data_IF_810441643715
#
_entry.id   IF_810441643715
#
_cell.length_a   1.000
_cell.length_b   1.000
_cell.length_c   1.000
_cell.angle_alpha   90.00
_cell.angle_beta   90.00
_cell.angle_gamma   90.00
#
_symmetry.space_group_name_H-M   'P 1'
#
loop_
_entity.id
_entity.type
_entity.pdbx_description
1 polymer ?
2 non-polymer ?
3 non-polymer ?
4 non-polymer ?
5 non-polymer ?
6 non-polymer ?
7 non-polymer ?
8 water ?
#
# COMPACT_ATOMS: atom_id res chain seq x y z
N UNK A 3 -10.24 13.47 -27.04
CA UNK A 3 -10.88 12.90 -25.87
C UNK A 3 -11.86 13.89 -25.22
N UNK A 4 -13.03 13.40 -24.84
CA UNK A 4 -14.03 14.20 -24.15
C UNK A 4 -14.06 13.79 -22.68
N UNK A 5 -13.78 14.76 -21.80
CA UNK A 5 -13.75 14.45 -20.38
C UNK A 5 -15.16 14.27 -19.83
N UNK A 6 -15.30 13.60 -18.70
CA UNK A 6 -16.64 13.33 -18.16
C UNK A 6 -17.46 14.59 -17.94
N UNK A 7 -18.78 14.42 -18.10
CA UNK A 7 -19.76 15.47 -17.92
C UNK A 7 -20.50 15.36 -16.60
N UNK A 8 -20.16 14.38 -15.77
CA UNK A 8 -20.86 14.14 -14.52
C UNK A 8 -20.87 15.41 -13.66
N UNK A 9 -21.96 15.64 -12.92
CA UNK A 9 -22.12 16.93 -12.23
C UNK A 9 -21.06 17.24 -11.20
N UNK A 10 -20.51 16.23 -10.53
CA UNK A 10 -19.49 16.45 -9.51
C UNK A 10 -18.08 16.19 -10.02
N UNK A 11 -17.91 15.89 -11.30
CA UNK A 11 -16.56 15.70 -11.81
C UNK A 11 -15.70 16.94 -11.58
N UNK A 12 -16.19 18.16 -11.77
CA UNK A 12 -15.34 19.33 -11.47
C UNK A 12 -14.87 19.38 -10.03
N UNK A 13 -15.60 18.77 -9.10
CA UNK A 13 -15.18 18.75 -7.70
C UNK A 13 -14.15 17.68 -7.42
N UNK A 14 -13.89 16.78 -8.38
CA UNK A 14 -12.89 15.71 -8.20
C UNK A 14 -11.53 16.26 -8.60
N UNK A 15 -11.04 17.16 -7.73
CA UNK A 15 -9.85 17.96 -8.00
C UNK A 15 -8.62 17.09 -8.21
N UNK A 16 -8.59 15.90 -7.61
CA UNK A 16 -7.44 14.99 -7.72
C UNK A 16 -7.43 14.27 -9.06
N UNK A 17 -8.53 14.36 -9.83
CA UNK A 17 -8.57 13.94 -11.22
C UNK A 17 -8.67 15.12 -12.18
N UNK A 18 -9.68 15.98 -12.02
CA UNK A 18 -9.98 16.99 -13.02
C UNK A 18 -9.11 18.23 -12.90
N UNK A 19 -8.15 18.24 -11.98
CA UNK A 19 -7.36 19.44 -11.76
C UNK A 19 -6.58 19.85 -13.00
N UNK A 20 -6.33 21.15 -13.12
CA UNK A 20 -5.63 21.74 -14.24
C UNK A 20 -4.35 22.46 -13.77
N UNK A 21 -3.89 22.15 -12.56
CA UNK A 21 -2.86 22.94 -11.89
C UNK A 21 -1.74 22.07 -11.35
N UNK A 22 -1.51 20.91 -11.95
CA UNK A 22 -0.42 19.99 -11.66
C UNK A 22 -0.49 19.38 -10.26
N UNK A 23 -1.58 19.60 -9.54
CA UNK A 23 -1.74 18.94 -8.24
C UNK A 23 -2.82 17.86 -8.37
N UNK A 24 -2.60 16.87 -9.23
CA UNK A 24 -3.55 15.79 -9.43
C UNK A 24 -2.80 14.51 -9.77
N UNK A 25 -3.57 13.43 -10.00
CA UNK A 25 -3.02 12.11 -10.25
C UNK A 25 -2.80 11.83 -11.74
N UNK A 26 -2.97 12.83 -12.60
CA UNK A 26 -2.68 12.71 -14.03
C UNK A 26 -3.49 11.58 -14.66
N UNK A 27 -4.77 11.50 -14.30
CA UNK A 27 -5.63 10.43 -14.78
C UNK A 27 -6.22 10.76 -16.16
N UNK A 28 -6.52 12.04 -16.43
CA UNK A 28 -7.04 12.39 -17.75
C UNK A 28 -6.09 11.94 -18.85
N UNK A 29 -4.79 12.07 -18.62
CA UNK A 29 -3.81 11.67 -19.62
C UNK A 29 -3.93 10.19 -19.94
N UNK A 30 -4.22 9.35 -18.95
CA UNK A 30 -4.43 7.94 -19.21
C UNK A 30 -5.75 7.71 -19.96
N UNK A 31 -6.82 8.37 -19.53
CA UNK A 31 -8.08 8.29 -20.26
C UNK A 31 -7.91 8.68 -21.72
N UNK A 32 -7.12 9.72 -21.97
CA UNK A 32 -6.90 10.18 -23.34
C UNK A 32 -6.05 9.21 -24.14
N UNK A 33 -5.19 8.42 -23.50
CA UNK A 33 -4.48 7.36 -24.18
C UNK A 33 -5.38 6.17 -24.50
N UNK A 34 -6.64 6.21 -24.07
CA UNK A 34 -7.60 5.16 -24.33
C UNK A 34 -7.84 4.17 -23.21
N UNK A 35 -7.35 4.44 -22.00
CA UNK A 35 -7.40 3.50 -20.90
C UNK A 35 -8.37 3.99 -19.84
N UNK A 36 -9.42 3.21 -19.61
CA UNK A 36 -10.49 3.55 -18.68
C UNK A 36 -10.83 2.40 -17.76
N UNK A 37 -10.15 1.26 -17.88
CA UNK A 37 -10.40 0.11 -17.04
C UNK A 37 -11.19 -1.02 -17.68
N UNK A 38 -11.53 -0.89 -18.96
CA UNK A 38 -12.31 -1.93 -19.61
C UNK A 38 -11.64 -3.29 -19.46
N UNK A 39 -12.41 -4.27 -19.03
CA UNK A 39 -11.92 -5.63 -18.88
C UNK A 39 -11.24 -5.96 -17.57
N UNK A 40 -11.05 -4.98 -16.68
CA UNK A 40 -10.39 -5.20 -15.40
C UNK A 40 -11.44 -5.30 -14.30
N UNK A 41 -11.15 -6.13 -13.29
CA UNK A 41 -12.08 -6.44 -12.21
C UNK A 41 -11.39 -6.09 -10.89
N UNK A 42 -12.03 -5.21 -10.11
CA UNK A 42 -11.52 -4.76 -8.81
C UNK A 42 -12.54 -5.13 -7.74
N UNK A 43 -12.07 -5.54 -6.57
CA UNK A 43 -12.95 -5.83 -5.44
C UNK A 43 -12.53 -5.05 -4.20
N UNK A 44 -13.52 -4.43 -3.54
CA UNK A 44 -13.34 -3.68 -2.31
C UNK A 44 -13.61 -4.62 -1.12
N UNK A 45 -12.59 -4.87 -0.31
CA UNK A 45 -12.76 -5.74 0.87
C UNK A 45 -13.05 -4.84 2.06
N UNK A 46 -14.33 -4.73 2.44
CA UNK A 46 -14.72 -3.75 3.44
C UNK A 46 -16.05 -4.11 4.06
N UNK A 47 -16.96 -3.14 4.24
CA UNK A 47 -18.20 -3.37 4.96
C UNK A 47 -19.40 -3.65 4.05
N UNK A 48 -19.17 -3.91 2.77
CA UNK A 48 -20.22 -4.15 1.81
C UNK A 48 -20.19 -3.15 0.68
N UNK A 49 -21.09 -3.35 -0.29
CA UNK A 49 -21.19 -2.46 -1.44
C UNK A 49 -22.66 -2.35 -1.83
N UNK A 50 -23.12 -1.11 -2.00
CA UNK A 50 -24.50 -0.85 -2.41
C UNK A 50 -24.56 -1.09 -3.92
N UNK A 51 -24.86 -2.33 -4.29
CA UNK A 51 -24.71 -2.74 -5.68
C UNK A 51 -25.75 -2.10 -6.59
N UNK A 52 -26.86 -1.62 -6.03
CA UNK A 52 -27.88 -0.93 -6.79
C UNK A 52 -27.69 0.59 -6.81
N UNK A 53 -26.56 1.10 -6.32
CA UNK A 53 -26.32 2.53 -6.37
C UNK A 53 -26.37 3.02 -7.82
N UNK A 54 -27.05 4.13 -8.10
CA UNK A 54 -27.15 4.60 -9.51
C UNK A 54 -25.81 4.83 -10.18
N UNK A 55 -24.73 5.06 -9.45
CA UNK A 55 -23.43 5.27 -10.06
C UNK A 55 -22.52 4.05 -9.98
N UNK A 56 -23.00 2.93 -9.42
CA UNK A 56 -22.26 1.68 -9.40
C UNK A 56 -22.92 0.54 -10.19
N UNK A 57 -24.25 0.54 -10.31
CA UNK A 57 -24.95 -0.61 -10.88
C UNK A 57 -24.42 -0.99 -12.25
N UNK A 58 -24.13 0.00 -13.10
CA UNK A 58 -23.68 -0.29 -14.45
C UNK A 58 -22.36 -1.03 -14.53
N UNK A 59 -21.53 -0.90 -13.50
CA UNK A 59 -20.24 -1.57 -13.45
C UNK A 59 -20.19 -2.71 -12.43
N UNK A 60 -21.29 -2.96 -11.72
CA UNK A 60 -21.24 -3.93 -10.64
C UNK A 60 -21.03 -5.34 -11.17
N UNK A 61 -20.20 -6.11 -10.47
CA UNK A 61 -19.84 -7.47 -10.87
C UNK A 61 -20.10 -8.41 -9.70
N UNK A 62 -21.16 -9.23 -9.76
CA UNK A 62 -21.38 -10.22 -8.69
C UNK A 62 -20.22 -11.19 -8.54
N UNK A 63 -19.50 -11.48 -9.62
CA UNK A 63 -18.35 -12.36 -9.53
C UNK A 63 -17.16 -11.77 -8.80
N UNK A 64 -17.21 -10.46 -8.50
CA UNK A 64 -16.19 -9.81 -7.71
C UNK A 64 -16.64 -9.57 -6.27
N UNK A 65 -17.70 -10.27 -5.84
CA UNK A 65 -18.42 -9.91 -4.64
C UNK A 65 -18.79 -11.15 -3.84
N UNK A 66 -18.91 -10.96 -2.53
CA UNK A 66 -19.37 -12.01 -1.62
C UNK A 66 -19.66 -11.36 -0.27
N UNK A 67 -20.45 -12.04 0.53
CA UNK A 67 -20.74 -11.64 1.91
C UNK A 67 -20.16 -12.70 2.83
N UNK A 68 -18.96 -12.44 3.33
CA UNK A 68 -18.31 -13.38 4.24
C UNK A 68 -18.91 -13.29 5.63
N UNK A 69 -19.40 -12.12 6.04
CA UNK A 69 -19.96 -11.99 7.38
C UNK A 69 -21.22 -12.84 7.57
N UNK A 70 -22.09 -12.88 6.56
CA UNK A 70 -23.32 -13.65 6.65
C UNK A 70 -23.30 -14.91 5.79
N UNK A 71 -22.20 -15.15 5.06
CA UNK A 71 -22.02 -16.34 4.23
C UNK A 71 -23.13 -16.46 3.18
N UNK A 72 -23.13 -15.50 2.27
CA UNK A 72 -24.03 -15.52 1.12
C UNK A 72 -23.39 -14.70 0.02
N UNK A 73 -23.93 -14.76 -1.20
CA UNK A 73 -23.27 -14.08 -2.33
C UNK A 73 -23.47 -12.59 -2.38
N UNK A 74 -24.39 -12.04 -1.59
CA UNK A 74 -24.90 -10.68 -1.77
C UNK A 74 -24.25 -9.73 -0.78
N UNK A 75 -23.38 -8.80 -1.24
CA UNK A 75 -22.63 -7.95 -0.31
C UNK A 75 -23.34 -6.68 0.12
N UNK A 76 -24.65 -6.62 -0.07
CA UNK A 76 -25.39 -5.38 0.24
C UNK A 76 -25.10 -4.96 1.67
N UNK A 77 -24.85 -3.67 1.92
CA UNK A 77 -24.56 -3.25 3.29
C UNK A 77 -25.77 -3.38 4.21
N UNK A 78 -25.48 -3.52 5.50
CA UNK A 78 -26.48 -3.46 6.55
C UNK A 78 -26.81 -2.00 6.86
N UNK A 79 -28.07 -1.61 6.63
CA UNK A 79 -28.47 -0.23 6.82
C UNK A 79 -28.83 0.04 8.27
N UNK A 80 -28.28 1.14 8.81
CA UNK A 80 -28.50 1.57 10.19
C UNK A 80 -28.71 3.07 10.19
N UNK A 81 -29.34 3.55 11.28
CA UNK A 81 -29.60 4.97 11.43
C UNK A 81 -28.32 5.78 11.31
N UNK A 82 -27.22 5.26 11.84
CA UNK A 82 -25.95 5.96 11.85
C UNK A 82 -25.21 5.86 10.51
N UNK A 83 -25.72 5.07 9.57
CA UNK A 83 -25.05 4.84 8.28
C UNK A 83 -23.62 4.34 8.46
N UNK A 84 -23.45 3.40 9.39
CA UNK A 84 -22.11 2.90 9.71
C UNK A 84 -21.46 2.22 8.52
N UNK A 85 -22.22 1.46 7.76
CA UNK A 85 -21.67 0.56 6.75
C UNK A 85 -21.65 1.20 5.37
N UNK A 86 -21.19 2.44 5.31
CA UNK A 86 -21.13 3.20 4.07
C UNK A 86 -19.76 3.17 3.42
N UNK A 87 -18.75 2.64 4.09
CA UNK A 87 -17.37 2.89 3.67
C UNK A 87 -17.03 2.14 2.38
N UNK A 88 -17.47 0.88 2.26
CA UNK A 88 -17.17 0.13 1.06
C UNK A 88 -17.80 0.72 -0.19
N UNK A 89 -18.99 1.28 -0.05
CA UNK A 89 -19.65 1.96 -1.16
C UNK A 89 -18.86 3.20 -1.59
N UNK A 90 -18.38 3.97 -0.61
CA UNK A 90 -17.54 5.12 -0.94
C UNK A 90 -16.29 4.69 -1.68
N UNK A 91 -15.63 3.63 -1.21
CA UNK A 91 -14.41 3.17 -1.85
C UNK A 91 -14.68 2.63 -3.25
N UNK A 92 -15.78 1.90 -3.42
CA UNK A 92 -16.10 1.36 -4.74
C UNK A 92 -16.24 2.46 -5.78
N UNK A 93 -16.90 3.56 -5.41
CA UNK A 93 -17.10 4.64 -6.37
C UNK A 93 -15.81 5.35 -6.74
N UNK A 94 -14.84 5.37 -5.84
CA UNK A 94 -13.54 5.92 -6.19
C UNK A 94 -12.91 5.15 -7.33
N UNK A 95 -13.06 3.83 -7.33
CA UNK A 95 -12.45 3.01 -8.37
C UNK A 95 -13.23 3.12 -9.67
N UNK A 96 -14.56 2.99 -9.60
CA UNK A 96 -15.32 2.62 -10.78
C UNK A 96 -16.73 3.18 -10.83
N UNK A 97 -16.96 4.36 -10.25
CA UNK A 97 -18.22 5.03 -10.49
C UNK A 97 -18.40 5.28 -11.98
N UNK A 98 -19.64 5.06 -12.46
CA UNK A 98 -19.97 5.20 -13.86
C UNK A 98 -19.78 6.63 -14.32
N UNK A 99 -19.33 6.80 -15.57
CA UNK A 99 -19.08 8.11 -16.14
C UNK A 99 -20.17 8.51 -17.11
N UNK A 100 -20.36 9.83 -17.24
CA UNK A 100 -21.23 10.44 -18.26
C UNK A 100 -22.68 9.99 -18.13
N UNK A 101 -23.14 9.84 -16.89
CA UNK A 101 -24.50 9.39 -16.61
C UNK A 101 -25.29 10.38 -15.75
N UNK A 102 -24.81 11.61 -15.60
CA UNK A 102 -25.54 12.61 -14.87
C UNK A 102 -25.63 12.40 -13.37
N UNK A 103 -24.80 11.53 -12.80
CA UNK A 103 -24.85 11.16 -11.40
C UNK A 103 -23.46 11.32 -10.78
N UNK A 104 -23.39 12.07 -9.68
CA UNK A 104 -22.19 12.22 -8.83
C UNK A 104 -20.98 12.47 -9.71
N UNK A 105 -19.86 11.76 -9.52
CA UNK A 105 -18.68 11.98 -10.34
C UNK A 105 -18.32 10.72 -11.11
N UNK A 106 -17.03 10.41 -11.22
CA UNK A 106 -16.59 9.23 -11.95
C UNK A 106 -15.54 8.48 -11.14
N UNK A 107 -15.42 7.20 -11.43
CA UNK A 107 -14.29 6.45 -10.96
C UNK A 107 -13.01 6.74 -11.74
N UNK A 108 -11.89 6.43 -11.11
CA UNK A 108 -10.61 6.49 -11.82
C UNK A 108 -10.64 5.56 -13.03
N UNK A 109 -11.16 4.34 -12.83
CA UNK A 109 -11.30 3.35 -13.88
C UNK A 109 -12.79 3.15 -14.14
N UNK A 110 -13.40 4.14 -14.79
CA UNK A 110 -14.85 4.21 -14.83
C UNK A 110 -15.50 3.22 -15.78
N UNK A 111 -14.71 2.43 -16.52
CA UNK A 111 -15.23 1.30 -17.28
C UNK A 111 -14.77 -0.04 -16.73
N UNK A 112 -14.13 -0.05 -15.57
CA UNK A 112 -13.80 -1.32 -14.92
C UNK A 112 -15.05 -1.91 -14.27
N UNK A 113 -14.98 -3.20 -13.97
CA UNK A 113 -16.02 -3.86 -13.20
C UNK A 113 -15.62 -3.84 -11.73
N UNK A 114 -16.60 -3.68 -10.86
CA UNK A 114 -16.37 -3.39 -9.44
C UNK A 114 -17.25 -4.30 -8.61
N UNK A 115 -16.65 -4.94 -7.61
CA UNK A 115 -17.38 -5.70 -6.63
C UNK A 115 -16.96 -5.33 -5.22
N UNK A 116 -17.59 -5.98 -4.27
CA UNK A 116 -17.26 -5.75 -2.87
C UNK A 116 -17.43 -7.02 -2.09
N UNK A 117 -16.58 -7.18 -1.08
CA UNK A 117 -16.70 -8.27 -0.12
C UNK A 117 -17.15 -7.65 1.20
N UNK A 118 -18.31 -8.08 1.67
CA UNK A 118 -18.80 -7.67 2.98
C UNK A 118 -18.12 -8.57 4.00
N UNK A 119 -17.11 -8.04 4.67
CA UNK A 119 -16.34 -8.84 5.62
C UNK A 119 -15.95 -8.10 6.89
N UNK A 120 -16.16 -6.79 7.01
CA UNK A 120 -15.85 -6.09 8.25
C UNK A 120 -17.02 -5.99 9.21
N UNK A 121 -18.24 -6.32 8.77
CA UNK A 121 -19.44 -6.08 9.58
C UNK A 121 -19.78 -7.35 10.35
N UNK A 122 -18.94 -7.64 11.33
CA UNK A 122 -19.02 -8.87 12.09
C UNK A 122 -17.68 -9.12 12.77
N UNK A 123 -17.54 -10.33 13.30
CA UNK A 123 -16.27 -10.71 13.92
C UNK A 123 -15.27 -11.06 12.82
N UNK A 124 -14.19 -10.29 12.75
CA UNK A 124 -13.21 -10.41 11.65
C UNK A 124 -12.10 -11.33 12.13
N UNK A 125 -12.26 -12.61 11.83
CA UNK A 125 -11.27 -13.60 12.18
C UNK A 125 -10.24 -13.77 11.06
N UNK A 126 -9.19 -14.54 11.37
CA UNK A 126 -8.21 -14.95 10.36
C UNK A 126 -8.90 -15.63 9.18
N UNK A 127 -9.86 -16.52 9.45
CA UNK A 127 -10.56 -17.21 8.37
C UNK A 127 -11.37 -16.23 7.52
N UNK A 128 -12.05 -15.28 8.16
CA UNK A 128 -12.81 -14.26 7.42
C UNK A 128 -11.88 -13.50 6.48
N UNK A 129 -10.72 -13.07 6.99
CA UNK A 129 -9.77 -12.36 6.16
C UNK A 129 -9.29 -13.23 5.01
N UNK A 130 -8.99 -14.49 5.29
CA UNK A 130 -8.44 -15.37 4.25
C UNK A 130 -9.45 -15.64 3.16
N UNK A 131 -10.72 -15.86 3.53
CA UNK A 131 -11.73 -16.12 2.51
C UNK A 131 -12.02 -14.88 1.68
N UNK A 132 -11.75 -13.69 2.22
CA UNK A 132 -11.93 -12.45 1.46
C UNK A 132 -10.77 -12.21 0.49
N UNK A 133 -9.55 -12.30 0.99
CA UNK A 133 -8.36 -12.13 0.16
C UNK A 133 -8.32 -13.16 -0.96
N UNK A 134 -8.86 -14.35 -0.70
CA UNK A 134 -8.81 -15.42 -1.67
C UNK A 134 -10.08 -15.59 -2.49
N UNK A 135 -10.93 -14.57 -2.52
CA UNK A 135 -12.16 -14.65 -3.30
C UNK A 135 -11.88 -14.66 -4.79
N UNK A 136 -12.40 -15.66 -5.51
CA UNK A 136 -12.44 -15.74 -6.96
C UNK A 136 -11.14 -15.19 -7.58
N UNK A 137 -9.99 -15.77 -7.24
CA UNK A 137 -8.71 -15.14 -7.63
C UNK A 137 -8.32 -15.28 -9.08
N UNK A 138 -9.06 -16.04 -9.88
CA UNK A 138 -8.85 -16.04 -11.31
C UNK A 138 -9.87 -15.18 -12.04
N UNK A 139 -10.71 -14.47 -11.30
CA UNK A 139 -11.61 -13.49 -11.88
C UNK A 139 -11.29 -12.07 -11.42
N UNK A 140 -11.08 -11.87 -10.13
CA UNK A 140 -10.71 -10.57 -9.60
C UNK A 140 -9.23 -10.34 -9.90
N UNK A 141 -8.90 -9.16 -10.44
CA UNK A 141 -7.52 -8.83 -10.71
C UNK A 141 -6.86 -8.09 -9.55
N UNK A 142 -7.61 -7.17 -8.94
CA UNK A 142 -7.08 -6.20 -7.98
C UNK A 142 -8.01 -6.20 -6.78
N UNK A 143 -7.42 -6.27 -5.58
CA UNK A 143 -8.12 -6.16 -4.32
C UNK A 143 -7.71 -4.87 -3.63
N UNK A 144 -8.66 -4.21 -2.98
CA UNK A 144 -8.41 -2.97 -2.26
C UNK A 144 -8.84 -3.14 -0.81
N UNK A 145 -7.94 -2.80 0.12
CA UNK A 145 -8.24 -2.97 1.54
C UNK A 145 -7.53 -1.89 2.36
N UNK A 146 -8.18 -1.47 3.45
CA UNK A 146 -7.58 -0.50 4.35
C UNK A 146 -7.70 -0.89 5.82
N UNK A 147 -8.00 -2.16 6.10
CA UNK A 147 -8.12 -2.65 7.45
C UNK A 147 -6.85 -3.35 7.91
N UNK A 148 -6.82 -3.67 9.20
CA UNK A 148 -5.62 -4.20 9.81
C UNK A 148 -5.70 -3.98 11.31
N UNK A 149 -4.56 -4.07 11.99
CA UNK A 149 -4.56 -3.92 13.45
C UNK A 149 -4.94 -2.51 13.87
N UNK A 150 -5.40 -2.40 15.11
CA UNK A 150 -5.80 -1.11 15.65
C UNK A 150 -4.69 -0.09 15.45
N UNK A 151 -5.08 1.12 15.06
CA UNK A 151 -4.15 2.23 14.88
C UNK A 151 -3.99 3.02 16.16
N UNK A 152 -3.76 2.32 17.27
CA UNK A 152 -3.60 2.97 18.57
C UNK A 152 -2.16 3.33 18.89
N UNK A 153 -1.21 3.03 17.99
CA UNK A 153 0.18 3.33 18.24
C UNK A 153 0.84 2.45 19.29
N UNK A 154 0.21 1.34 19.65
CA UNK A 154 0.84 0.42 20.58
C UNK A 154 0.71 -1.03 20.16
N UNK A 155 0.09 -1.33 19.03
CA UNK A 155 -0.13 -2.69 18.57
C UNK A 155 0.94 -3.09 17.56
N UNK A 156 1.41 -4.33 17.66
CA UNK A 156 2.23 -4.97 16.64
C UNK A 156 1.49 -6.24 16.26
N UNK A 157 0.99 -6.30 15.03
CA UNK A 157 0.17 -7.43 14.61
C UNK A 157 0.10 -7.42 13.09
N UNK A 158 -0.23 -8.60 12.55
CA UNK A 158 -0.31 -8.77 11.12
C UNK A 158 -1.13 -10.01 10.79
N UNK A 159 -1.15 -10.40 9.52
CA UNK A 159 -1.96 -11.56 9.15
C UNK A 159 -1.53 -12.81 9.91
N UNK A 160 -2.51 -13.54 10.42
CA UNK A 160 -2.28 -14.86 10.98
C UNK A 160 -2.18 -15.87 9.82
N UNK A 161 -2.22 -17.16 10.15
CA UNK A 161 -1.75 -18.16 9.20
C UNK A 161 -2.62 -18.25 7.95
N UNK A 162 -3.94 -18.27 8.11
CA UNK A 162 -4.79 -18.42 6.93
C UNK A 162 -4.66 -17.20 6.01
N UNK A 163 -4.62 -16.00 6.59
CA UNK A 163 -4.52 -14.80 5.76
C UNK A 163 -3.16 -14.72 5.07
N UNK A 164 -2.09 -15.09 5.77
CA UNK A 164 -0.78 -15.12 5.13
C UNK A 164 -0.76 -16.14 3.99
N UNK A 165 -1.34 -17.33 4.22
CA UNK A 165 -1.44 -18.31 3.15
C UNK A 165 -2.25 -17.76 1.97
N UNK A 166 -3.27 -16.95 2.24
CA UNK A 166 -4.04 -16.35 1.16
C UNK A 166 -3.19 -15.39 0.34
N UNK A 167 -2.37 -14.58 1.00
CA UNK A 167 -1.45 -13.73 0.27
C UNK A 167 -0.51 -14.57 -0.61
N UNK A 168 0.13 -15.58 0.00
CA UNK A 168 1.01 -16.50 -0.70
C UNK A 168 0.34 -17.03 -1.97
N UNK A 169 -0.82 -17.66 -1.78
CA UNK A 169 -1.56 -18.28 -2.88
C UNK A 169 -1.98 -17.25 -3.91
N UNK A 170 -2.36 -16.05 -3.45
CA UNK A 170 -2.81 -15.02 -4.38
C UNK A 170 -1.71 -14.57 -5.33
N UNK A 171 -0.54 -14.23 -4.79
CA UNK A 171 0.52 -13.74 -5.66
C UNK A 171 1.15 -14.87 -6.47
N UNK A 172 1.03 -16.11 -6.03
CA UNK A 172 1.67 -17.23 -6.71
C UNK A 172 0.77 -17.80 -7.81
N UNK A 173 -0.46 -18.19 -7.47
CA UNK A 173 -1.35 -18.80 -8.45
C UNK A 173 -2.48 -17.88 -8.91
N UNK A 174 -2.76 -16.79 -8.19
CA UNK A 174 -3.82 -15.91 -8.60
C UNK A 174 -3.58 -15.30 -9.97
N UNK A 175 -4.69 -14.91 -10.61
CA UNK A 175 -4.64 -14.18 -11.89
C UNK A 175 -3.82 -14.96 -12.91
N UNK A 176 -4.09 -16.25 -13.03
CA UNK A 176 -3.43 -17.05 -14.04
C UNK A 176 -1.96 -17.26 -13.80
N UNK A 177 -1.52 -17.11 -12.57
CA UNK A 177 -0.12 -17.21 -12.24
C UNK A 177 0.64 -15.89 -12.27
N UNK A 178 -0.01 -14.80 -12.69
CA UNK A 178 0.63 -13.49 -12.66
C UNK A 178 0.58 -12.87 -11.28
N UNK A 179 -0.36 -13.29 -10.44
CA UNK A 179 -0.45 -12.83 -9.07
C UNK A 179 -1.51 -11.78 -8.81
N UNK A 180 -2.37 -12.05 -7.83
CA UNK A 180 -3.31 -11.04 -7.34
C UNK A 180 -2.56 -9.77 -6.96
N UNK A 181 -3.16 -8.64 -7.28
CA UNK A 181 -2.66 -7.33 -6.87
C UNK A 181 -3.44 -6.92 -5.62
N UNK A 182 -2.75 -6.85 -4.49
CA UNK A 182 -3.35 -6.43 -3.23
C UNK A 182 -2.91 -5.00 -2.93
N UNK A 183 -3.83 -4.06 -3.10
CA UNK A 183 -3.56 -2.64 -2.84
C UNK A 183 -4.02 -2.35 -1.41
N UNK A 184 -3.17 -1.70 -0.62
CA UNK A 184 -3.41 -1.54 0.81
C UNK A 184 -3.14 -0.12 1.27
N UNK A 185 -3.97 0.36 2.20
CA UNK A 185 -3.72 1.63 2.87
C UNK A 185 -2.73 1.44 4.02
N UNK A 186 -1.83 2.41 4.19
CA UNK A 186 -0.77 2.24 5.18
C UNK A 186 -1.21 2.51 6.61
N UNK A 187 -2.40 3.05 6.84
CA UNK A 187 -2.93 3.23 8.18
C UNK A 187 -3.44 4.65 8.43
N UNK A 188 -4.13 4.79 9.56
CA UNK A 188 -4.69 6.09 9.96
C UNK A 188 -4.30 6.50 11.37
N UNK A 189 -3.17 5.99 11.85
CA UNK A 189 -2.77 6.21 13.24
C UNK A 189 -1.88 7.38 13.54
N UNK A 190 -1.89 8.39 12.66
CA UNK A 190 -0.98 9.51 12.81
C UNK A 190 -1.11 10.26 14.13
N UNK A 191 -2.35 10.43 14.60
CA UNK A 191 -2.57 11.17 15.83
C UNK A 191 -1.96 10.44 17.02
N UNK A 192 -1.88 9.12 16.95
CA UNK A 192 -1.31 8.29 18.00
C UNK A 192 0.17 8.02 17.77
N UNK A 193 0.79 8.72 16.82
CA UNK A 193 2.21 8.55 16.50
C UNK A 193 2.52 7.11 16.13
N UNK A 194 1.60 6.48 15.41
CA UNK A 194 1.79 5.11 14.98
C UNK A 194 2.85 5.06 13.87
N UNK A 195 3.48 3.91 13.73
CA UNK A 195 4.61 3.67 12.83
C UNK A 195 4.26 2.41 12.06
N UNK A 196 4.02 2.52 10.74
CA UNK A 196 3.20 1.51 10.09
C UNK A 196 3.93 0.21 9.75
N UNK A 197 5.24 0.08 9.96
CA UNK A 197 5.82 -1.25 9.80
C UNK A 197 5.34 -2.20 10.91
N UNK A 198 4.71 -1.68 11.96
CA UNK A 198 4.11 -2.49 13.02
C UNK A 198 2.76 -3.10 12.60
N UNK A 199 2.33 -2.82 11.37
CA UNK A 199 1.12 -3.36 10.76
C UNK A 199 1.57 -4.35 9.69
N UNK A 200 1.40 -5.65 9.97
CA UNK A 200 1.91 -6.67 9.09
C UNK A 200 1.20 -6.78 7.74
N UNK A 201 0.01 -6.19 7.63
CA UNK A 201 -0.67 -6.18 6.33
C UNK A 201 0.01 -5.21 5.38
N UNK A 202 0.21 -3.97 5.82
CA UNK A 202 0.87 -3.00 4.94
C UNK A 202 2.37 -3.27 4.85
N UNK A 203 2.97 -3.83 5.90
CA UNK A 203 4.39 -4.17 5.91
C UNK A 203 4.72 -5.36 5.02
N UNK A 204 3.72 -6.08 4.52
CA UNK A 204 3.97 -7.20 3.62
C UNK A 204 4.55 -6.78 2.28
N UNK A 205 5.41 -7.62 1.72
CA UNK A 205 5.88 -7.36 0.35
C UNK A 205 4.76 -7.64 -0.65
N UNK A 206 3.76 -8.43 -0.27
CA UNK A 206 2.70 -8.85 -1.18
C UNK A 206 1.60 -7.81 -1.32
N UNK A 207 1.62 -6.77 -0.50
CA UNK A 207 0.68 -5.67 -0.62
C UNK A 207 1.39 -4.44 -1.17
N UNK A 208 0.71 -3.73 -2.04
CA UNK A 208 1.20 -2.52 -2.69
C UNK A 208 0.65 -1.36 -1.88
N UNK A 209 1.48 -0.80 -1.00
CA UNK A 209 1.00 0.05 0.07
C UNK A 209 1.05 1.52 -0.28
N UNK A 210 -0.01 2.23 0.12
CA UNK A 210 -0.29 3.58 -0.33
C UNK A 210 -0.59 4.47 0.88
N UNK A 211 0.03 5.65 0.89
CA UNK A 211 -0.23 6.69 1.89
C UNK A 211 -0.92 7.88 1.21
N UNK A 212 -1.16 8.93 2.01
CA UNK A 212 -1.96 10.07 1.59
C UNK A 212 -1.17 11.38 1.58
N UNK A 213 -1.65 12.30 0.76
CA UNK A 213 -1.22 13.69 0.79
C UNK A 213 -2.44 14.59 0.76
N UNK A 214 -2.33 15.75 1.41
CA UNK A 214 -3.43 16.70 1.39
C UNK A 214 -3.41 17.51 0.10
N UNK A 215 -4.50 18.24 -0.14
CA UNK A 215 -4.63 18.99 -1.37
C UNK A 215 -3.45 19.96 -1.56
N UNK A 216 -3.01 20.61 -0.47
CA UNK A 216 -1.90 21.55 -0.57
C UNK A 216 -0.55 20.86 -0.53
N UNK A 217 -0.52 19.53 -0.61
CA UNK A 217 0.72 18.79 -0.70
C UNK A 217 1.41 18.49 0.62
N UNK A 218 0.66 18.37 1.71
CA UNK A 218 1.25 18.12 3.01
C UNK A 218 0.88 16.75 3.54
N UNK A 219 1.58 16.35 4.59
CA UNK A 219 1.35 15.07 5.26
C UNK A 219 0.15 15.22 6.19
N UNK A 220 -0.95 14.52 5.93
CA UNK A 220 -2.15 14.73 6.74
C UNK A 220 -1.96 14.28 8.18
N UNK A 221 -2.79 14.85 9.05
CA UNK A 221 -2.75 14.51 10.47
C UNK A 221 -2.82 13.01 10.73
N UNK A 222 -3.53 12.24 9.89
CA UNK A 222 -3.77 10.82 10.16
C UNK A 222 -2.68 9.90 9.60
N UNK A 223 -1.72 10.45 8.85
CA UNK A 223 -0.75 9.62 8.15
C UNK A 223 0.23 8.93 9.11
N UNK A 224 0.61 7.71 8.74
CA UNK A 224 1.69 6.99 9.39
C UNK A 224 2.88 6.91 8.44
N UNK A 225 4.07 7.18 8.96
CA UNK A 225 5.30 7.03 8.20
C UNK A 225 5.87 5.64 8.43
N UNK A 226 6.37 5.02 7.37
CA UNK A 226 7.14 3.79 7.52
C UNK A 226 7.84 3.47 6.22
N UNK A 227 8.85 2.61 6.31
CA UNK A 227 9.65 2.28 5.14
C UNK A 227 8.95 1.31 4.20
N UNK A 228 7.88 0.63 4.63
CA UNK A 228 7.24 -0.33 3.75
C UNK A 228 6.32 0.33 2.71
N UNK A 229 5.96 1.60 2.87
CA UNK A 229 5.08 2.26 1.92
C UNK A 229 5.77 2.43 0.57
N UNK A 230 4.98 2.29 -0.50
CA UNK A 230 5.50 2.42 -1.86
C UNK A 230 5.19 3.76 -2.51
N UNK A 231 3.98 4.29 -2.33
CA UNK A 231 3.59 5.50 -3.04
C UNK A 231 2.38 6.16 -2.36
N UNK A 232 1.87 7.22 -2.99
CA UNK A 232 0.92 8.14 -2.40
C UNK A 232 -0.18 8.49 -3.38
N UNK A 233 -1.40 8.68 -2.86
CA UNK A 233 -2.45 9.38 -3.59
C UNK A 233 -3.06 10.44 -2.70
N UNK A 234 -3.71 11.41 -3.32
CA UNK A 234 -4.36 12.47 -2.58
C UNK A 234 -5.51 11.94 -1.73
N UNK A 235 -5.71 12.60 -0.59
CA UNK A 235 -6.91 12.39 0.22
C UNK A 235 -7.20 13.68 0.99
N UNK A 236 -7.84 13.57 2.14
CA UNK A 236 -8.30 14.73 2.89
C UNK A 236 -7.19 15.31 3.77
N UNK A 237 -7.48 16.50 4.31
CA UNK A 237 -6.55 17.26 5.13
C UNK A 237 -7.30 18.15 6.10
N UNK A 238 -7.00 19.45 6.11
CA UNK A 238 -7.65 20.39 7.02
C UNK A 238 -8.95 20.89 6.39
N UNK A 239 -9.64 21.79 7.07
CA UNK A 239 -10.99 22.15 6.62
C UNK A 239 -10.99 23.20 5.52
N UNK A 240 -9.81 23.69 5.12
CA UNK A 240 -9.66 24.51 3.94
C UNK A 240 -9.31 23.70 2.70
N UNK A 241 -8.98 22.43 2.87
CA UNK A 241 -8.58 21.53 1.80
C UNK A 241 -9.76 20.65 1.41
N UNK A 242 -9.90 20.40 0.11
CA UNK A 242 -11.00 19.58 -0.37
C UNK A 242 -10.76 18.11 -0.03
N UNK A 243 -11.80 17.31 -0.20
CA UNK A 243 -11.75 15.90 0.19
C UNK A 243 -12.12 15.04 -1.02
N UNK A 244 -12.44 13.78 -0.78
CA UNK A 244 -12.69 12.83 -1.86
C UNK A 244 -14.19 12.76 -2.12
N UNK A 245 -14.55 12.79 -3.41
CA UNK A 245 -15.92 12.91 -3.88
C UNK A 245 -16.30 11.58 -4.51
N UNK A 246 -17.38 10.96 -4.02
CA UNK A 246 -17.68 9.60 -4.46
C UNK A 246 -19.10 9.21 -4.10
N UNK A 247 -19.45 7.97 -4.45
CA UNK A 247 -20.75 7.39 -4.15
C UNK A 247 -20.90 7.15 -2.66
N UNK A 248 -22.10 7.37 -2.14
CA UNK A 248 -22.36 7.18 -0.72
C UNK A 248 -23.58 6.28 -0.56
N UNK A 249 -23.67 5.71 0.64
CA UNK A 249 -24.79 4.84 1.00
C UNK A 249 -26.12 5.58 0.82
N UNK A 250 -27.16 4.80 0.49
CA UNK A 250 -28.52 5.30 0.24
C UNK A 250 -28.58 6.12 -1.06
N UNK A 251 -27.80 5.69 -2.05
CA UNK A 251 -27.88 6.20 -3.42
C UNK A 251 -27.58 7.68 -3.49
N UNK A 252 -26.69 8.15 -2.62
CA UNK A 252 -26.29 9.54 -2.51
C UNK A 252 -24.88 9.74 -3.02
N UNK A 253 -24.41 10.98 -2.93
CA UNK A 253 -23.09 11.42 -3.37
C UNK A 253 -22.45 12.24 -2.26
N UNK A 254 -21.22 11.87 -1.87
CA UNK A 254 -20.54 12.55 -0.79
C UNK A 254 -19.35 13.32 -1.34
N UNK A 255 -19.07 14.47 -0.71
CA UNK A 255 -17.86 15.22 -0.98
C UNK A 255 -16.89 15.16 0.19
N UNK A 256 -17.11 14.26 1.15
CA UNK A 256 -16.32 14.28 2.39
C UNK A 256 -15.83 12.89 2.78
N UNK A 257 -15.35 12.13 1.81
CA UNK A 257 -14.63 10.88 2.07
C UNK A 257 -13.18 11.22 2.39
N UNK A 258 -12.62 10.55 3.41
CA UNK A 258 -11.41 11.03 4.05
C UNK A 258 -10.46 9.89 4.39
N UNK A 259 -9.23 10.26 4.76
CA UNK A 259 -8.30 9.33 5.39
C UNK A 259 -7.51 8.51 4.39
N UNK A 260 -6.58 7.73 4.93
CA UNK A 260 -5.79 6.87 4.05
C UNK A 260 -6.66 5.81 3.37
N UNK A 261 -7.82 5.48 3.95
CA UNK A 261 -8.69 4.52 3.31
C UNK A 261 -9.32 5.06 2.03
N UNK A 262 -9.30 6.38 1.82
CA UNK A 262 -9.71 6.93 0.54
C UNK A 262 -8.55 6.95 -0.47
N UNK A 263 -7.30 6.82 -0.02
CA UNK A 263 -6.17 6.81 -0.94
C UNK A 263 -6.00 5.45 -1.63
N UNK A 264 -6.20 4.36 -0.90
CA UNK A 264 -5.96 3.05 -1.50
C UNK A 264 -6.89 2.79 -2.68
N UNK A 265 -8.19 3.10 -2.63
CA UNK A 265 -9.03 2.86 -3.82
C UNK A 265 -8.62 3.67 -5.04
N UNK A 266 -8.16 4.91 -4.85
CA UNK A 266 -7.69 5.68 -5.99
C UNK A 266 -6.48 4.99 -6.63
N UNK A 267 -5.58 4.45 -5.80
CA UNK A 267 -4.46 3.70 -6.33
C UNK A 267 -4.93 2.44 -7.06
N UNK A 268 -5.91 1.73 -6.49
CA UNK A 268 -6.44 0.54 -7.16
C UNK A 268 -6.98 0.90 -8.54
N UNK A 269 -7.65 2.05 -8.67
CA UNK A 269 -8.14 2.47 -9.97
C UNK A 269 -7.02 2.75 -10.95
N UNK A 270 -5.97 3.42 -10.50
CA UNK A 270 -4.82 3.67 -11.37
C UNK A 270 -4.19 2.36 -11.81
N UNK A 271 -4.09 1.41 -10.88
CA UNK A 271 -3.52 0.10 -11.22
C UNK A 271 -4.42 -0.62 -12.21
N UNK A 272 -5.74 -0.43 -12.12
CA UNK A 272 -6.65 -1.01 -13.10
C UNK A 272 -6.39 -0.45 -14.50
N UNK A 273 -6.21 0.87 -14.61
CA UNK A 273 -5.87 1.45 -15.91
C UNK A 273 -4.57 0.86 -16.44
N UNK A 274 -3.59 0.69 -15.55
CA UNK A 274 -2.29 0.16 -15.93
C UNK A 274 -2.41 -1.28 -16.42
N UNK A 275 -3.22 -2.08 -15.73
CA UNK A 275 -3.40 -3.47 -16.14
C UNK A 275 -4.14 -3.57 -17.47
N UNK A 276 -5.04 -2.64 -17.76
CA UNK A 276 -5.64 -2.61 -19.10
C UNK A 276 -4.58 -2.36 -20.16
N UNK A 277 -3.61 -1.51 -19.84
CA UNK A 277 -2.55 -1.20 -20.79
C UNK A 277 -1.62 -2.38 -21.02
N UNK A 278 -1.53 -3.32 -20.07
CA UNK A 278 -0.70 -4.52 -20.25
C UNK A 278 -1.23 -5.59 -19.30
N UNK A 279 -2.06 -6.48 -19.81
CA UNK A 279 -2.72 -7.47 -18.97
C UNK A 279 -1.77 -8.54 -18.48
N UNK A 280 -0.54 -8.58 -19.01
CA UNK A 280 0.44 -9.60 -18.67
C UNK A 280 1.35 -9.19 -17.52
N UNK A 281 1.12 -8.02 -16.91
CA UNK A 281 1.97 -7.58 -15.81
C UNK A 281 1.78 -8.48 -14.60
N UNK A 282 2.90 -8.84 -13.96
CA UNK A 282 2.84 -9.62 -12.74
C UNK A 282 2.66 -8.69 -11.53
N UNK A 283 2.40 -9.30 -10.36
CA UNK A 283 2.27 -8.52 -9.15
C UNK A 283 3.55 -7.75 -8.84
N UNK A 284 4.71 -8.31 -9.18
CA UNK A 284 5.97 -7.60 -8.99
C UNK A 284 6.19 -6.53 -10.06
N UNK A 285 5.86 -6.83 -11.31
CA UNK A 285 5.92 -5.80 -12.35
C UNK A 285 5.20 -4.53 -11.90
N UNK A 286 4.02 -4.69 -11.33
CA UNK A 286 3.21 -3.53 -10.96
C UNK A 286 3.92 -2.69 -9.91
N UNK A 287 4.59 -3.33 -8.95
CA UNK A 287 5.33 -2.56 -7.95
C UNK A 287 6.51 -1.84 -8.58
N UNK A 288 7.19 -2.49 -9.54
CA UNK A 288 8.26 -1.83 -10.30
C UNK A 288 7.75 -0.58 -11.01
N UNK A 289 6.59 -0.68 -11.66
CA UNK A 289 6.05 0.47 -12.39
C UNK A 289 5.79 1.63 -11.44
N UNK A 290 5.24 1.33 -10.26
CA UNK A 290 4.97 2.36 -9.27
C UNK A 290 6.26 3.02 -8.82
N UNK A 291 7.30 2.23 -8.55
CA UNK A 291 8.57 2.81 -8.13
C UNK A 291 9.11 3.75 -9.19
N UNK A 292 9.07 3.33 -10.45
CA UNK A 292 9.71 4.08 -11.52
C UNK A 292 8.95 5.36 -11.91
N UNK A 293 7.62 5.39 -11.75
CA UNK A 293 6.83 6.48 -12.31
C UNK A 293 6.28 7.47 -11.28
N UNK A 294 6.34 7.16 -10.00
CA UNK A 294 5.72 8.03 -9.00
C UNK A 294 6.57 9.29 -8.83
N UNK A 295 5.90 10.37 -8.40
CA UNK A 295 6.45 11.72 -8.52
C UNK A 295 6.53 12.41 -7.17
N UNK A 296 7.73 12.77 -6.69
CA UNK A 296 7.82 13.52 -5.43
C UNK A 296 7.36 14.95 -5.53
N UNK A 297 7.36 15.55 -6.72
CA UNK A 297 7.30 17.00 -6.85
C UNK A 297 6.13 17.57 -6.08
N UNK A 298 6.39 18.62 -5.31
CA UNK A 298 5.41 19.39 -4.58
C UNK A 298 4.73 18.61 -3.45
N UNK A 299 5.22 17.44 -3.09
CA UNK A 299 4.85 16.83 -1.83
C UNK A 299 5.87 17.28 -0.77
N UNK A 300 5.37 17.88 0.31
CA UNK A 300 6.23 18.45 1.33
C UNK A 300 6.49 17.43 2.44
N UNK A 301 7.77 17.19 2.72
CA UNK A 301 8.19 16.35 3.83
C UNK A 301 9.63 16.72 4.17
N UNK A 302 10.01 16.51 5.43
CA UNK A 302 11.36 16.86 5.85
C UNK A 302 12.33 15.70 5.69
N UNK A 303 11.88 14.55 5.19
CA UNK A 303 12.73 13.37 5.12
C UNK A 303 12.96 12.87 3.69
N UNK A 304 12.77 13.71 2.68
CA UNK A 304 13.06 13.27 1.32
C UNK A 304 14.56 12.99 1.22
N UNK A 305 14.91 11.80 0.75
CA UNK A 305 16.29 11.39 0.65
C UNK A 305 16.49 10.68 -0.67
N UNK A 306 17.64 10.89 -1.30
CA UNK A 306 17.96 10.23 -2.56
C UNK A 306 18.64 8.91 -2.28
N UNK A 307 18.11 7.83 -2.85
CA UNK A 307 18.65 6.49 -2.60
C UNK A 307 19.79 6.18 -3.57
N UNK A 308 20.23 4.93 -3.59
CA UNK A 308 21.45 4.58 -4.30
C UNK A 308 21.34 4.62 -5.80
N UNK A 309 20.12 4.61 -6.33
CA UNK A 309 19.90 4.67 -7.77
C UNK A 309 19.27 6.00 -8.15
N UNK A 310 19.40 7.01 -7.29
CA UNK A 310 19.02 8.36 -7.64
C UNK A 310 17.56 8.70 -7.52
N UNK A 311 16.75 7.84 -6.91
CA UNK A 311 15.34 8.14 -6.70
C UNK A 311 15.11 8.75 -5.33
N UNK A 312 14.25 9.77 -5.28
CA UNK A 312 13.87 10.36 -4.01
C UNK A 312 12.80 9.51 -3.34
N UNK A 313 12.93 9.32 -2.03
CA UNK A 313 11.99 8.50 -1.29
C UNK A 313 11.80 9.09 0.10
N UNK A 314 10.57 9.01 0.59
CA UNK A 314 10.15 9.54 1.87
C UNK A 314 9.41 8.45 2.62
N UNK A 315 9.49 8.48 3.94
CA UNK A 315 8.72 7.51 4.73
C UNK A 315 7.25 7.88 4.80
N UNK A 316 6.89 9.14 4.51
CA UNK A 316 5.49 9.53 4.48
C UNK A 316 4.85 9.19 3.15
N UNK A 317 5.64 9.22 2.08
CA UNK A 317 5.10 9.17 0.74
C UNK A 317 5.63 8.05 -0.14
N UNK A 318 6.59 7.27 0.33
CA UNK A 318 7.23 6.30 -0.57
C UNK A 318 7.92 7.05 -1.68
N UNK A 319 7.72 6.57 -2.91
CA UNK A 319 8.34 7.21 -4.08
C UNK A 319 7.55 8.41 -4.58
N UNK A 320 6.44 8.77 -3.93
CA UNK A 320 5.72 9.96 -4.30
C UNK A 320 4.31 9.71 -4.81
N UNK A 321 3.77 10.70 -5.51
CA UNK A 321 2.40 10.63 -5.99
C UNK A 321 2.30 9.73 -7.21
N UNK A 322 1.32 8.84 -7.21
CA UNK A 322 1.06 8.04 -8.40
C UNK A 322 0.76 8.96 -9.57
N UNK A 323 1.17 8.52 -10.76
CA UNK A 323 1.06 9.28 -12.01
C UNK A 323 0.45 8.32 -13.03
N UNK A 324 -0.87 8.41 -13.22
CA UNK A 324 -1.57 7.42 -14.03
C UNK A 324 -1.10 7.44 -15.48
N UNK A 325 -0.92 8.63 -16.06
CA UNK A 325 -0.49 8.69 -17.44
C UNK A 325 0.87 8.04 -17.65
N UNK A 326 1.78 8.23 -16.69
CA UNK A 326 3.11 7.64 -16.78
C UNK A 326 3.05 6.14 -16.56
N UNK A 327 2.18 5.69 -15.66
CA UNK A 327 2.01 4.27 -15.41
C UNK A 327 1.56 3.54 -16.67
N UNK A 328 0.51 4.05 -17.34
CA UNK A 328 -0.02 3.34 -18.49
C UNK A 328 0.95 3.41 -19.66
N UNK A 329 1.67 4.53 -19.80
CA UNK A 329 2.66 4.65 -20.87
C UNK A 329 3.79 3.63 -20.69
N UNK A 330 4.31 3.51 -19.47
CA UNK A 330 5.45 2.61 -19.24
C UNK A 330 5.01 1.14 -19.29
N UNK A 331 3.76 0.87 -18.95
CA UNK A 331 3.27 -0.50 -18.93
C UNK A 331 3.27 -1.13 -20.31
N UNK A 332 3.03 -0.34 -21.35
CA UNK A 332 2.69 -0.92 -22.65
C UNK A 332 3.81 -1.81 -23.18
N UNK A 333 5.05 -1.35 -23.13
CA UNK A 333 6.16 -2.16 -23.63
C UNK A 333 7.03 -2.73 -22.52
N UNK A 334 6.49 -2.85 -21.31
CA UNK A 334 7.25 -3.34 -20.18
C UNK A 334 7.69 -4.78 -20.39
N UNK A 335 8.95 -5.06 -20.09
CA UNK A 335 9.50 -6.42 -20.12
C UNK A 335 9.33 -7.05 -18.74
N UNK A 336 8.68 -8.21 -18.70
CA UNK A 336 8.44 -8.91 -17.45
C UNK A 336 9.73 -9.09 -16.67
N UNK A 337 9.68 -8.79 -15.37
CA UNK A 337 10.88 -8.95 -14.55
C UNK A 337 11.23 -10.43 -14.41
N UNK A 338 12.49 -10.68 -14.09
CA UNK A 338 12.95 -12.04 -13.92
C UNK A 338 12.34 -12.67 -12.66
N UNK A 339 12.38 -13.99 -12.56
CA UNK A 339 11.79 -14.63 -11.37
C UNK A 339 12.43 -14.10 -10.10
N UNK A 340 11.62 -14.06 -9.04
CA UNK A 340 12.04 -13.49 -7.78
C UNK A 340 13.02 -14.41 -7.06
N UNK A 341 14.17 -13.87 -6.70
CA UNK A 341 15.14 -14.55 -5.86
C UNK A 341 15.01 -14.07 -4.43
N UNK A 342 15.46 -14.92 -3.51
CA UNK A 342 15.39 -14.65 -2.07
C UNK A 342 16.71 -15.10 -1.44
N UNK A 343 17.44 -14.16 -0.86
CA UNK A 343 18.73 -14.44 -0.24
C UNK A 343 18.61 -14.21 1.26
N UNK A 344 18.85 -15.27 2.04
CA UNK A 344 18.66 -15.29 3.48
C UNK A 344 20.04 -15.19 4.14
N UNK A 345 20.23 -14.17 4.97
CA UNK A 345 21.53 -13.95 5.63
C UNK A 345 21.28 -13.83 7.13
N UNK A 346 21.69 -14.87 7.86
CA UNK A 346 21.60 -14.83 9.31
C UNK A 346 22.82 -14.08 9.85
N UNK A 347 22.58 -12.98 10.57
CA UNK A 347 23.62 -11.99 10.81
C UNK A 347 24.39 -12.27 12.09
N UNK A 348 23.72 -12.56 13.21
CA UNK A 348 24.39 -12.61 14.51
C UNK A 348 25.09 -13.93 14.76
N UNK A 349 26.25 -13.88 15.41
CA UNK A 349 26.89 -15.07 15.95
C UNK A 349 26.69 -15.23 17.46
N UNK A 350 26.12 -14.22 18.12
CA UNK A 350 25.84 -14.25 19.55
C UNK A 350 24.77 -13.21 19.82
N UNK A 351 23.99 -13.37 20.89
CA UNK A 351 23.04 -12.29 21.27
C UNK A 351 23.78 -11.02 21.64
N UNK A 352 23.10 -9.89 21.46
CA UNK A 352 23.69 -8.57 21.65
C UNK A 352 22.85 -7.75 22.61
N UNK A 353 23.46 -7.25 23.67
CA UNK A 353 22.78 -6.36 24.59
C UNK A 353 22.43 -5.05 23.89
N UNK A 354 21.21 -4.57 24.09
CA UNK A 354 20.78 -3.32 23.45
C UNK A 354 21.16 -2.12 24.30
N UNK A 355 20.76 -2.12 25.57
CA UNK A 355 21.07 -0.98 26.41
C UNK A 355 20.57 0.32 25.81
N UNK A 356 21.42 1.35 25.87
CA UNK A 356 21.07 2.66 25.35
C UNK A 356 21.11 2.70 23.83
N UNK A 357 22.01 1.94 23.23
CA UNK A 357 22.20 2.00 21.78
C UNK A 357 22.97 0.75 21.34
N UNK A 358 22.58 0.20 20.21
CA UNK A 358 23.27 -0.94 19.62
C UNK A 358 23.42 -0.71 18.12
N UNK A 359 24.62 -1.01 17.62
CA UNK A 359 24.89 -0.98 16.19
C UNK A 359 25.42 -2.36 15.80
N UNK A 360 24.85 -2.92 14.74
CA UNK A 360 25.30 -4.19 14.17
C UNK A 360 25.69 -3.94 12.72
N UNK A 361 26.96 -4.16 12.39
CA UNK A 361 27.47 -4.01 11.03
C UNK A 361 27.83 -5.37 10.47
N UNK A 362 27.45 -5.62 9.22
CA UNK A 362 27.75 -6.89 8.58
C UNK A 362 27.95 -6.65 7.09
N UNK A 363 29.04 -7.16 6.55
CA UNK A 363 29.30 -7.12 5.12
C UNK A 363 28.83 -8.43 4.49
N UNK A 364 27.97 -8.32 3.47
CA UNK A 364 27.32 -9.48 2.89
C UNK A 364 27.69 -9.56 1.41
N UNK A 365 27.61 -10.78 0.86
CA UNK A 365 27.80 -11.01 -0.56
C UNK A 365 26.50 -11.28 -1.32
N UNK A 366 25.36 -11.25 -0.64
CA UNK A 366 24.05 -11.39 -1.28
C UNK A 366 23.97 -12.65 -2.13
N UNK A 367 24.44 -13.76 -1.56
CA UNK A 367 24.32 -15.09 -2.15
C UNK A 367 25.11 -15.20 -3.44
N UNK A 368 26.26 -14.53 -3.47
CA UNK A 368 27.19 -14.64 -4.58
C UNK A 368 27.47 -16.10 -4.92
N UNK A 369 27.44 -16.40 -6.22
CA UNK A 369 27.72 -17.72 -6.71
C UNK A 369 26.58 -18.70 -6.60
N UNK A 370 25.43 -18.28 -6.08
CA UNK A 370 24.27 -19.13 -5.89
C UNK A 370 23.13 -18.72 -6.81
N UNK A 371 22.14 -19.60 -7.02
CA UNK A 371 20.98 -19.22 -7.85
C UNK A 371 20.16 -18.08 -7.27
N UNK A 372 20.30 -17.79 -5.98
CA UNK A 372 19.58 -16.66 -5.39
C UNK A 372 20.46 -15.42 -5.26
N UNK A 373 21.59 -15.38 -5.95
CA UNK A 373 22.40 -14.16 -6.02
C UNK A 373 21.54 -12.98 -6.46
N UNK A 374 21.57 -11.90 -5.68
CA UNK A 374 20.79 -10.70 -5.98
C UNK A 374 21.74 -9.53 -6.19
N UNK A 375 21.70 -8.93 -7.39
CA UNK A 375 22.38 -7.68 -7.65
C UNK A 375 21.41 -6.51 -7.80
N UNK A 376 20.10 -6.79 -7.85
CA UNK A 376 19.06 -5.80 -8.05
C UNK A 376 17.98 -6.03 -7.00
N UNK A 377 18.01 -5.24 -5.94
CA UNK A 377 17.10 -5.42 -4.83
C UNK A 377 15.68 -5.00 -5.19
N UNK A 378 14.71 -5.72 -4.63
CA UNK A 378 13.32 -5.23 -4.57
C UNK A 378 13.08 -4.86 -3.11
N UNK A 379 12.31 -5.68 -2.39
CA UNK A 379 12.12 -5.48 -0.97
C UNK A 379 13.31 -6.04 -0.18
N UNK A 380 13.59 -5.42 0.96
CA UNK A 380 14.50 -6.00 1.95
C UNK A 380 13.80 -6.01 3.31
N UNK A 381 14.08 -7.05 4.08
CA UNK A 381 13.54 -7.18 5.43
C UNK A 381 14.69 -7.37 6.41
N UNK A 382 14.55 -6.75 7.59
CA UNK A 382 15.35 -7.09 8.75
C UNK A 382 14.40 -7.81 9.70
N UNK A 383 14.53 -9.12 9.80
CA UNK A 383 13.65 -9.92 10.65
C UNK A 383 14.32 -9.98 12.02
N UNK A 384 13.73 -9.31 12.99
CA UNK A 384 14.35 -9.09 14.29
C UNK A 384 13.60 -9.81 15.40
N UNK A 385 14.36 -10.46 16.27
CA UNK A 385 13.85 -11.00 17.53
C UNK A 385 14.61 -10.32 18.65
N UNK A 386 13.87 -9.65 19.55
CA UNK A 386 14.50 -8.91 20.62
C UNK A 386 13.53 -8.78 21.78
N UNK A 387 14.12 -8.70 22.98
CA UNK A 387 13.41 -8.32 24.20
C UNK A 387 13.74 -6.87 24.54
N UNK A 388 12.77 -6.18 25.14
CA UNK A 388 13.00 -4.83 25.64
C UNK A 388 11.92 -4.54 26.67
N UNK A 389 12.24 -3.67 27.64
CA UNK A 389 11.28 -3.43 28.71
C UNK A 389 10.17 -2.46 28.31
N UNK A 390 10.41 -1.54 27.38
CA UNK A 390 9.36 -0.63 26.89
C UNK A 390 9.54 -0.45 25.38
N UNK A 391 8.72 -1.15 24.60
CA UNK A 391 8.99 -1.30 23.18
C UNK A 391 8.99 0.04 22.46
N UNK A 392 8.05 0.93 22.80
CA UNK A 392 7.87 2.19 22.11
C UNK A 392 8.99 3.19 22.28
N UNK A 393 9.91 2.97 23.23
CA UNK A 393 11.08 3.83 23.31
C UNK A 393 12.12 3.51 22.26
N UNK A 394 11.97 2.40 21.53
CA UNK A 394 12.95 2.02 20.52
C UNK A 394 12.72 2.74 19.19
N UNK A 395 13.83 3.16 18.58
CA UNK A 395 13.86 3.51 17.17
C UNK A 395 14.90 2.63 16.49
N UNK A 396 14.56 2.13 15.30
CA UNK A 396 15.40 1.18 14.58
C UNK A 396 15.60 1.68 13.15
N UNK A 397 16.87 1.69 12.72
CA UNK A 397 17.22 2.07 11.36
C UNK A 397 18.09 1.00 10.72
N UNK A 398 18.00 0.91 9.39
CA UNK A 398 18.78 -0.03 8.58
C UNK A 398 19.39 0.76 7.43
N UNK A 399 20.72 0.67 7.29
CA UNK A 399 21.43 1.40 6.25
C UNK A 399 21.98 0.41 5.23
N UNK A 400 21.67 0.65 3.96
CA UNK A 400 22.12 -0.22 2.90
C UNK A 400 23.56 0.09 2.52
N UNK A 401 24.22 -0.81 1.79
CA UNK A 401 25.59 -0.51 1.34
C UNK A 401 25.69 0.77 0.54
N UNK A 402 24.62 1.15 -0.15
CA UNK A 402 24.61 2.38 -0.93
C UNK A 402 24.34 3.62 -0.07
N UNK A 403 24.18 3.46 1.24
CA UNK A 403 24.00 4.58 2.13
C UNK A 403 22.58 4.98 2.41
N UNK A 404 21.59 4.20 1.98
CA UNK A 404 20.19 4.56 2.14
C UNK A 404 19.73 4.17 3.53
N UNK A 405 19.32 5.17 4.33
CA UNK A 405 18.89 4.95 5.70
C UNK A 405 17.38 4.73 5.71
N UNK A 406 16.97 3.50 5.97
CA UNK A 406 15.56 3.18 6.14
C UNK A 406 15.22 3.19 7.62
N UNK A 407 14.20 3.95 8.00
CA UNK A 407 13.64 3.83 9.33
C UNK A 407 12.79 2.57 9.37
N UNK A 408 13.20 1.57 10.16
CA UNK A 408 12.38 0.39 10.33
C UNK A 408 11.31 0.57 11.39
N UNK A 409 11.59 1.39 12.40
CA UNK A 409 10.69 1.63 13.52
C UNK A 409 11.00 3.01 14.08
N UNK A 410 10.00 3.86 14.18
CA UNK A 410 10.12 5.12 14.89
C UNK A 410 9.60 4.93 16.31
N UNK A 411 10.04 5.81 17.22
CA UNK A 411 9.55 5.76 18.58
C UNK A 411 8.02 5.89 18.60
N UNK A 412 7.38 5.08 19.42
CA UNK A 412 5.92 5.08 19.56
C UNK A 412 5.59 5.36 21.02
N UNK A 413 5.22 6.59 21.36
CA UNK A 413 5.12 6.95 22.79
C UNK A 413 4.08 6.16 23.56
N UNK A 414 3.03 5.67 22.90
CA UNK A 414 2.00 4.92 23.59
C UNK A 414 2.29 3.44 23.72
N UNK A 415 3.36 2.94 23.10
CA UNK A 415 3.67 1.51 23.12
C UNK A 415 4.48 1.16 24.35
N UNK A 416 3.77 0.78 25.42
CA UNK A 416 4.39 0.40 26.68
C UNK A 416 4.72 -1.08 26.76
N UNK A 417 4.55 -1.83 25.66
CA UNK A 417 4.66 -3.28 25.73
C UNK A 417 6.04 -3.74 26.18
N UNK A 418 6.05 -4.79 27.01
CA UNK A 418 7.29 -5.46 27.39
C UNK A 418 7.54 -6.73 26.58
N UNK A 419 6.78 -6.93 25.50
CA UNK A 419 6.82 -8.18 24.75
C UNK A 419 7.82 -8.17 23.59
N UNK A 420 8.46 -7.04 23.30
CA UNK A 420 9.48 -7.01 22.27
C UNK A 420 8.95 -7.36 20.88
N UNK A 421 9.84 -7.88 20.05
CA UNK A 421 9.52 -8.33 18.69
C UNK A 421 9.93 -9.78 18.53
N UNK A 422 9.04 -10.58 17.98
CA UNK A 422 9.28 -12.01 17.79
C UNK A 422 9.38 -12.28 16.30
N UNK A 423 10.62 -12.27 15.80
CA UNK A 423 10.92 -12.46 14.38
C UNK A 423 10.04 -11.57 13.52
N UNK A 424 9.98 -10.29 13.87
CA UNK A 424 9.17 -9.34 13.13
C UNK A 424 9.93 -8.86 11.90
N UNK A 425 9.32 -9.01 10.72
CA UNK A 425 10.01 -8.76 9.45
C UNK A 425 9.81 -7.32 8.97
N UNK A 426 10.49 -6.39 9.64
CA UNK A 426 10.45 -4.99 9.23
C UNK A 426 10.90 -4.87 7.77
N UNK A 427 10.11 -4.19 6.94
CA UNK A 427 10.36 -4.17 5.50
C UNK A 427 10.62 -2.77 4.99
N UNK A 428 11.59 -2.65 4.07
CA UNK A 428 11.82 -1.38 3.39
C UNK A 428 11.77 -1.53 1.87
N UNK A 429 11.14 -0.56 1.23
CA UNK A 429 11.12 -0.41 -0.22
C UNK A 429 12.15 0.61 -0.70
N UNK A 430 12.86 1.28 0.21
CA UNK A 430 13.65 2.43 -0.14
C UNK A 430 14.97 2.10 -0.83
N UNK A 431 15.39 0.83 -0.87
CA UNK A 431 16.62 0.43 -1.56
C UNK A 431 16.32 -0.34 -2.84
N UNK A 432 15.09 -0.24 -3.33
CA UNK A 432 14.69 -0.85 -4.59
C UNK A 432 15.65 -0.49 -5.71
N UNK A 433 16.10 -1.51 -6.44
CA UNK A 433 17.03 -1.47 -7.57
C UNK A 433 18.49 -1.25 -7.15
N UNK A 434 18.78 -1.11 -5.86
CA UNK A 434 20.16 -1.05 -5.41
C UNK A 434 20.82 -2.43 -5.45
N UNK A 435 22.13 -2.42 -5.58
CA UNK A 435 22.94 -3.63 -5.37
C UNK A 435 23.12 -3.83 -3.88
N UNK A 436 22.66 -4.94 -3.31
CA UNK A 436 22.74 -5.13 -1.85
C UNK A 436 24.04 -5.72 -1.34
N UNK A 437 25.02 -5.93 -2.21
CA UNK A 437 26.33 -6.39 -1.77
C UNK A 437 27.03 -5.28 -0.99
N UNK A 438 27.71 -5.66 0.09
CA UNK A 438 28.47 -4.70 0.86
C UNK A 438 28.01 -4.61 2.30
N UNK A 439 28.31 -3.51 2.97
CA UNK A 439 28.06 -3.38 4.40
C UNK A 439 26.65 -2.86 4.67
N UNK A 440 25.89 -3.63 5.44
CA UNK A 440 24.62 -3.21 6.01
C UNK A 440 24.84 -2.86 7.48
N UNK A 441 24.09 -1.85 7.95
CA UNK A 441 24.19 -1.39 9.33
C UNK A 441 22.80 -1.36 9.94
N UNK A 442 22.63 -2.04 11.07
CA UNK A 442 21.40 -1.99 11.85
C UNK A 442 21.66 -1.13 13.09
N UNK A 443 20.82 -0.13 13.30
CA UNK A 443 20.90 0.73 14.47
C UNK A 443 19.65 0.53 15.33
N UNK A 444 19.84 0.26 16.62
CA UNK A 444 18.75 0.22 17.59
C UNK A 444 19.08 1.20 18.68
N UNK A 445 18.17 2.13 18.96
CA UNK A 445 18.44 3.15 19.97
C UNK A 445 17.27 3.33 20.92
N UNK A 446 17.60 3.56 22.19
CA UNK A 446 16.65 3.98 23.19
C UNK A 446 16.49 5.49 23.07
N UNK A 447 15.32 5.94 22.59
CA UNK A 447 15.08 7.36 22.39
C UNK A 447 14.68 8.08 23.67
N UNK A 448 14.52 7.38 24.77
CA UNK A 448 14.12 8.01 26.02
C UNK A 448 15.34 8.13 26.95
N UNK A 449 15.16 8.94 27.99
CA UNK A 449 16.17 9.11 29.02
C UNK A 449 16.11 7.98 30.05
N UNK A 450 15.13 7.09 29.95
CA UNK A 450 15.00 6.01 30.93
C UNK A 450 16.10 4.97 30.75
N UNK A 451 16.41 4.27 31.84
CA UNK A 451 17.40 3.20 31.81
C UNK A 451 16.73 1.90 31.36
N UNK A 452 16.45 1.84 30.06
CA UNK A 452 15.81 0.69 29.46
C UNK A 452 16.84 -0.39 29.15
N UNK A 453 16.35 -1.61 28.94
CA UNK A 453 17.23 -2.76 28.82
C UNK A 453 16.58 -3.85 27.98
N UNK A 454 17.43 -4.61 27.30
CA UNK A 454 16.96 -5.74 26.52
C UNK A 454 18.09 -6.31 25.69
N UNK A 455 17.73 -7.29 24.86
CA UNK A 455 18.68 -8.11 24.12
C UNK A 455 18.16 -8.40 22.72
N UNK A 456 19.00 -8.21 21.72
CA UNK A 456 18.73 -8.66 20.35
C UNK A 456 19.27 -10.07 20.21
N UNK A 457 18.39 -11.04 19.90
CA UNK A 457 18.83 -12.43 19.80
C UNK A 457 18.84 -12.98 18.38
N UNK A 458 18.17 -12.34 17.43
CA UNK A 458 18.23 -12.78 16.04
C UNK A 458 18.03 -11.59 15.11
N UNK A 459 18.84 -11.55 14.05
CA UNK A 459 18.76 -10.54 13.00
C UNK A 459 19.00 -11.30 11.70
N UNK A 460 17.93 -11.55 10.96
CA UNK A 460 17.99 -12.15 9.63
C UNK A 460 17.76 -11.05 8.61
N UNK A 461 18.73 -10.84 7.74
CA UNK A 461 18.57 -9.94 6.60
C UNK A 461 18.04 -10.79 5.44
N UNK A 462 16.84 -10.46 4.98
CA UNK A 462 16.21 -11.17 3.87
C UNK A 462 16.13 -10.22 2.69
N UNK A 463 16.79 -10.59 1.61
CA UNK A 463 16.83 -9.79 0.39
C UNK A 463 15.99 -10.48 -0.68
N UNK A 464 15.14 -9.71 -1.35
CA UNK A 464 14.41 -10.17 -2.52
C UNK A 464 14.87 -9.38 -3.73
N UNK A 465 14.87 -10.02 -4.90
CA UNK A 465 15.18 -9.29 -6.12
C UNK A 465 15.67 -10.20 -7.24
N UNK A 466 16.46 -9.61 -8.13
CA UNK A 466 16.91 -10.31 -9.32
C UNK A 466 18.39 -10.00 -9.55
N UNK A 467 18.90 -10.46 -10.68
CA UNK A 467 20.29 -10.23 -11.06
C UNK A 467 20.40 -9.77 -12.50
N UNK A 468 19.39 -9.06 -13.00
CA UNK A 468 19.45 -8.59 -14.38
C UNK A 468 18.47 -7.43 -14.58
N UNK A 469 18.78 -6.61 -15.59
CA UNK A 469 17.82 -5.68 -16.13
C UNK A 469 17.81 -4.28 -15.55
N UNK A 470 18.90 -3.83 -14.94
CA UNK A 470 18.90 -2.53 -14.29
C UNK A 470 18.90 -1.40 -15.30
N UNK A 471 18.26 -0.30 -14.92
CA UNK A 471 18.36 0.97 -15.63
C UNK A 471 19.57 1.74 -15.14
N UNK A 472 20.04 2.67 -15.96
CA UNK A 472 21.01 3.66 -15.47
C UNK A 472 20.37 4.43 -14.33
N UNK A 473 21.10 4.74 -13.25
CA UNK A 473 20.49 5.48 -12.14
C UNK A 473 19.89 6.81 -12.57
N UNK A 474 18.82 7.20 -11.89
CA UNK A 474 18.10 8.42 -12.20
C UNK A 474 18.98 9.66 -12.12
#
# INVERSE_FOLDING_TARGET
>A
DVYQEPTDPKFPQQWYLSGVTQRDLNVKAAWAQGYTGHGIVVSILDDGIEKNHPDLAGNYDPGASFDVNDQDPDPQPRYTQMNDNRHGTRCAGEVAAVANNGVCGVGVAYNARIGGVRMLDGEVTDAVEARSLGLNPNHIHIYSASWGPEDDGKTVDGPARLAEEAFFRGVSQGRGGLGSIFVWASGNGGREHDSCNCDGYTNSIYTLSISSATQFGNVPWYSEACSSTLATTYSSGNQNEKQIVTTDLRQKCTESHTGTSASAPLAAGIIALTLEANKNLTWRDMQHLVVQTSKPAHLNANDWATNGVGRKVSHSYGYGLLDAGAMVALAQNWTTVAPQRKCIIDILTEPKDIGKRLEVRKTVTACLGEPNHITRLEHAQARLTLSYNRRGDLAIHLVSPMGTRSTLLAARPHDYSADGFNDWAFMTTHSWDEDPSGEWVLEIENTSEANNYGTLTKFTLVLYGTASGSLVPRGSHHHH
#
